data_IF_282067486631
#
_entry.id   IF_282067486631
#
_cell.length_a   1.000
_cell.length_b   1.000
_cell.length_c   1.000
_cell.angle_alpha   90.00
_cell.angle_beta   90.00
_cell.angle_gamma   90.00
#
_symmetry.space_group_name_H-M   'P 1'
#
loop_
_entity.id
_entity.type
_entity.pdbx_description
1 polymer ?
#
# COMPACT_ATOMS: atom_id res chain seq x y z
N UNK A 1 9.38 -26.03 -3.56
CA UNK A 1 8.62 -25.42 -3.19
C UNK A 1 7.18 -24.90 -3.23
N UNK A 2 6.29 -24.26 -3.08
CA UNK A 2 5.40 -23.76 -3.38
C UNK A 2 5.03 -22.47 -3.65
N UNK A 3 5.06 -21.90 -4.56
CA UNK A 3 5.26 -20.55 -4.89
C UNK A 3 3.63 -20.12 -5.39
N UNK A 4 3.26 -18.77 -4.61
CA UNK A 4 1.82 -18.33 -4.80
C UNK A 4 1.92 -17.18 -5.51
N UNK A 5 1.10 -16.44 -6.60
CA UNK A 5 0.89 -15.29 -6.82
C UNK A 5 0.44 -14.15 -5.99
N UNK A 6 0.99 -13.68 -5.44
CA UNK A 6 0.70 -12.68 -4.46
C UNK A 6 0.73 -10.99 -5.40
N UNK A 7 0.43 -9.73 -4.77
CA UNK A 7 0.47 -8.43 -5.12
C UNK A 7 1.90 -8.27 -5.02
N UNK A 8 2.60 -7.44 -5.99
CA UNK A 8 3.88 -7.18 -6.70
C UNK A 8 4.31 -5.75 -6.12
N UNK A 9 4.88 -5.12 -5.33
CA UNK A 9 5.52 -4.05 -5.89
C UNK A 9 5.82 -3.68 -7.24
N UNK A 10 6.05 -2.42 -7.43
CA UNK A 10 6.60 -1.90 -8.97
C UNK A 10 7.93 -0.45 -8.42
N UNK A 11 8.24 -0.70 -7.33
CA UNK A 11 8.85 0.28 -6.86
C UNK A 11 9.99 -0.97 -6.12
N UNK A 12 11.19 0.04 -5.99
CA UNK A 12 12.35 -0.69 -5.47
C UNK A 12 12.73 -0.88 -4.10
N UNK A 13 11.90 -0.02 -3.55
CA UNK A 13 12.05 0.33 -1.94
C UNK A 13 10.92 0.23 -0.87
N UNK A 14 9.91 -0.74 -0.96
CA UNK A 14 8.62 -0.64 -0.32
C UNK A 14 8.29 -2.22 -0.10
N UNK A 15 9.59 -3.41 -0.38
CA UNK A 15 9.01 -4.78 -0.14
C UNK A 15 9.43 -4.84 0.89
N UNK A 16 9.82 -3.86 2.11
CA UNK A 16 9.07 -3.80 3.58
C UNK A 16 7.74 -3.48 4.02
N UNK A 17 7.30 -2.54 3.51
CA UNK A 17 5.69 -1.99 3.70
C UNK A 17 5.19 -3.46 2.89
N UNK A 18 4.94 -4.11 1.63
CA UNK A 18 4.52 -5.22 1.44
C UNK A 18 5.01 -6.23 2.21
N UNK A 19 5.44 -6.88 2.91
CA UNK A 19 5.72 -7.61 3.93
C UNK A 19 4.65 -7.33 5.47
N UNK A 20 5.09 -5.77 5.60
CA UNK A 20 3.97 -5.55 6.76
C UNK A 20 2.70 -5.36 5.99
N UNK A 21 1.87 -5.26 5.19
CA UNK A 21 1.00 -5.30 4.58
C UNK A 21 0.87 -6.84 4.72
N UNK A 22 1.25 -8.16 4.40
CA UNK A 22 1.03 -9.82 4.11
C UNK A 22 1.16 -9.68 5.97
N UNK A 23 1.34 -9.35 6.41
CA UNK A 23 1.40 -9.55 7.94
C UNK A 23 0.11 -9.59 8.03
N UNK A 24 -0.31 -8.12 8.24
CA UNK A 24 -1.62 -7.57 8.75
C UNK A 24 -2.74 -8.26 8.36
N UNK A 25 -2.54 -8.08 6.77
CA UNK A 25 -3.98 -9.36 6.20
C UNK A 25 -3.44 -10.19 6.31
N UNK A 26 -2.70 -11.17 7.28
CA UNK A 26 -2.55 -12.46 7.59
C UNK A 26 -3.20 -12.44 8.89
N UNK A 27 -3.21 -11.80 9.77
CA UNK A 27 -3.38 -11.79 10.74
C UNK A 27 -5.04 -11.12 10.94
N UNK A 28 -5.64 -10.48 10.13
CA UNK A 28 -7.07 -10.57 10.14
C UNK A 28 -8.11 -11.07 9.10
N UNK A 29 -6.98 -11.43 7.81
CA UNK A 29 -8.55 -12.23 6.92
C UNK A 29 -7.77 -13.65 6.89
N UNK A 30 -6.91 -14.32 7.51
CA UNK A 30 -6.62 -15.84 7.47
C UNK A 30 -7.89 -16.66 7.69
N UNK A 31 -7.81 -17.90 7.14
CA UNK A 31 -8.90 -18.69 7.48
C UNK A 31 -8.52 -19.51 8.39
N UNK A 32 -9.21 -19.40 9.74
CA UNK A 32 -8.95 -20.73 10.78
C UNK A 32 -8.24 -21.73 10.54
N UNK A 33 -8.29 -22.71 9.57
CA UNK A 33 -7.40 -23.43 9.48
C UNK A 33 -7.06 -23.11 8.05
N UNK A 34 -5.87 -23.54 7.54
CA UNK A 34 -4.91 -23.10 6.21
C UNK A 34 -4.69 -24.95 6.30
N UNK A 35 -5.72 -25.65 4.86
CA UNK A 35 -5.18 -26.77 4.64
C UNK A 35 -4.20 -26.88 3.31
N UNK A 36 -3.40 -27.73 3.31
CA UNK A 36 -2.71 -28.16 2.19
C UNK A 36 -3.07 -28.16 1.12
N UNK A 37 -4.25 -28.44 0.98
CA UNK A 37 -4.74 -28.86 -0.54
C UNK A 37 -5.60 -27.11 -1.22
N UNK A 38 -5.86 -26.28 0.07
CA UNK A 38 -6.02 -25.12 -0.42
C UNK A 38 -5.06 -24.23 -1.17
N UNK A 39 -3.87 -24.41 -0.37
CA UNK A 39 -2.54 -23.88 -0.69
C UNK A 39 -2.21 -24.28 -2.46
N UNK A 40 -2.39 -25.85 -2.60
CA UNK A 40 -1.79 -25.97 -4.13
C UNK A 40 -3.14 -25.66 -4.73
N UNK A 41 -4.44 -25.28 -4.52
CA UNK A 41 -4.85 -24.95 -5.28
C UNK A 41 -4.18 -23.45 -5.92
N UNK A 42 -4.08 -22.26 -4.98
CA UNK A 42 -3.35 -20.95 -5.30
C UNK A 42 -1.97 -21.46 -5.61
N UNK A 43 -1.04 -22.32 -5.53
CA UNK A 43 -0.05 -22.39 -6.29
C UNK A 43 0.02 -22.35 -7.44
N UNK A 44 0.74 -21.74 -8.30
CA UNK A 44 1.30 -21.86 -9.39
C UNK A 44 2.25 -22.65 -10.43
N UNK A 45 3.23 -23.82 -9.55
CA UNK A 45 3.53 -24.43 -9.31
C UNK A 45 2.94 -25.78 -9.35
N UNK A 46 1.58 -25.98 -9.46
CA UNK A 46 0.78 -27.16 -9.09
C UNK A 46 -0.52 -26.74 -10.38
N UNK A 47 -1.16 -25.70 -10.22
CA UNK A 47 -2.46 -25.77 -10.95
C UNK A 47 -2.26 -24.27 -11.70
N UNK A 48 -2.44 -24.41 -12.92
CA UNK A 48 -2.47 -23.45 -14.12
C UNK A 48 -3.90 -22.60 -13.58
N UNK A 49 -3.77 -21.37 -13.87
CA UNK A 49 -4.19 -19.92 -13.73
C UNK A 49 -5.82 -19.93 -13.87
N UNK A 50 -6.32 -20.86 -15.00
CA UNK A 50 -7.69 -20.73 -15.41
C UNK A 50 -8.34 -21.50 -14.20
N UNK A 51 -7.68 -22.62 -13.36
CA UNK A 51 -8.54 -23.44 -12.04
C UNK A 51 -7.99 -23.82 -11.45
N UNK A 52 -7.50 -22.18 -10.57
CA UNK A 52 -7.08 -21.92 -9.56
C UNK A 52 -8.10 -21.21 -8.84
N UNK A 53 -8.47 -21.97 -7.28
CA UNK A 53 -9.47 -21.76 -6.91
C UNK A 53 -8.67 -20.75 -5.68
N UNK A 54 -9.51 -19.55 -5.32
CA UNK A 54 -9.06 -18.72 -4.56
C UNK A 54 -9.60 -19.44 -3.07
N UNK A 55 -8.84 -19.05 -2.12
CA UNK A 55 -8.98 -19.20 -0.10
C UNK A 55 -9.38 -17.60 -0.27
N UNK A 56 -10.82 -18.05 0.18
CA UNK A 56 -11.28 -17.41 0.76
C UNK A 56 -11.33 -16.48 2.64
N UNK A 57 -11.41 -15.36 2.60
CA UNK A 57 -11.35 -15.35 4.30
C UNK A 57 -12.67 -15.52 4.96
N UNK A 58 -13.02 -15.37 5.83
CA UNK A 58 -14.50 -15.51 6.77
C UNK A 58 -15.01 -14.02 6.89
N UNK A 59 -14.27 -12.99 6.39
CA UNK A 59 -14.39 -11.58 5.69
C UNK A 59 -15.17 -11.56 4.42
N UNK A 60 -14.76 -12.60 3.46
CA UNK A 60 -15.28 -12.69 2.36
C UNK A 60 -14.02 -12.01 1.08
N UNK A 61 -13.14 -11.53 1.85
CA UNK A 61 -11.62 -11.42 1.01
C UNK A 61 -10.79 -12.26 0.20
N UNK A 62 -10.25 -12.04 -0.61
CA UNK A 62 -9.14 -13.45 -1.33
C UNK A 62 -8.31 -13.33 -0.45
N UNK A 63 -7.96 -14.65 0.15
CA UNK A 63 -6.47 -14.87 0.88
C UNK A 63 -5.63 -15.64 0.22
N UNK A 64 -4.56 -15.40 -0.24
CA UNK A 64 -3.01 -15.92 -0.69
C UNK A 64 -3.05 -15.82 -2.09
N UNK A 65 -3.34 -14.39 -2.87
CA UNK A 65 -3.98 -14.43 -4.38
C UNK A 65 -3.21 -13.36 -4.76
N UNK A 66 -3.40 -12.95 -5.75
CA UNK A 66 -3.01 -11.53 -6.93
C UNK A 66 -3.62 -10.66 -6.47
N UNK A 67 -4.87 -10.37 -6.15
CA UNK A 67 -5.77 -9.53 -5.55
C UNK A 67 -5.59 -9.55 -4.05
N UNK A 68 -5.10 -10.02 -3.14
CA UNK A 68 -5.28 -10.41 -1.63
C UNK A 68 -5.37 -8.78 -1.04
N UNK A 69 -4.38 -7.73 -1.57
CA UNK A 69 -4.75 -6.26 -1.58
C UNK A 69 -3.86 -5.36 -2.69
N UNK A 70 -4.41 -4.61 -2.82
CA UNK A 70 -3.91 -3.38 -3.89
C UNK A 70 -3.24 -3.04 -3.52
N UNK A 71 -2.13 -2.92 -4.32
CA UNK A 71 -0.51 -2.15 -4.40
C UNK A 71 -0.53 -0.97 -3.38
N UNK A 72 -1.15 -0.05 -4.01
CA UNK A 72 -1.76 1.01 -3.48
C UNK A 72 -1.83 1.14 -1.57
N UNK A 73 -2.57 0.16 -0.71
CA UNK A 73 -3.20 0.16 -0.04
C UNK A 73 -1.66 -0.41 0.85
N UNK A 74 -0.69 -0.76 0.16
CA UNK A 74 1.01 -1.22 1.00
C UNK A 74 1.70 0.16 0.37
N UNK A 75 1.64 0.41 -0.42
CA UNK A 75 2.44 2.52 -0.21
C UNK A 75 1.71 3.14 0.33
N UNK A 76 0.24 3.12 0.80
CA UNK A 76 -0.23 4.11 2.08
C UNK A 76 0.42 3.95 3.44
N UNK A 77 1.25 2.55 3.60
CA UNK A 77 1.26 1.77 4.80
C UNK A 77 2.45 2.82 5.65
N UNK A 78 3.76 3.37 4.76
CA UNK A 78 4.30 4.30 5.45
C UNK A 78 3.61 5.97 5.53
N UNK A 79 3.43 6.12 5.10
CA UNK A 79 2.42 7.09 5.81
C UNK A 79 1.38 7.34 7.09
N UNK A 80 0.73 5.83 7.59
CA UNK A 80 -0.17 5.86 8.06
C UNK A 80 0.97 4.97 9.50
N UNK A 81 2.25 4.36 8.83
CA UNK A 81 2.80 4.18 10.30
C UNK A 81 3.65 5.81 10.60
N UNK A 82 4.06 5.98 9.63
CA UNK A 82 4.74 7.43 10.40
C UNK A 82 3.81 8.31 11.19
N UNK A 83 2.60 8.34 10.58
CA UNK A 83 1.36 9.09 11.62
C UNK A 83 1.17 8.58 13.12
N UNK A 84 1.42 7.14 12.92
CA UNK A 84 1.24 5.81 14.19
C UNK A 84 2.83 6.34 15.12
N UNK A 85 3.48 6.42 14.65
CA UNK A 85 4.56 6.47 15.23
C UNK A 85 4.94 8.34 16.33
N UNK A 86 4.18 8.54 15.14
CA UNK A 86 4.37 10.23 15.82
C UNK A 86 3.29 10.44 16.99
N UNK A 87 1.92 9.84 16.40
CA UNK A 87 0.86 9.88 17.85
C UNK A 87 1.64 9.45 19.24
N UNK A 88 2.38 8.41 18.91
CA UNK A 88 2.84 7.21 20.07
C UNK A 88 4.01 8.38 20.85
N UNK A 89 4.82 8.92 19.95
CA UNK A 89 6.08 10.09 20.53
C UNK A 89 5.26 11.01 21.48
N UNK A 90 3.67 11.55 20.51
CA UNK A 90 3.50 12.71 21.18
C UNK A 90 2.45 12.23 22.65
N UNK A 91 2.04 11.39 22.70
CA UNK A 91 1.55 10.44 23.64
C UNK A 91 2.68 9.73 24.91
N UNK A 92 3.68 9.71 24.73
CA UNK A 92 5.00 9.41 25.63
C UNK A 92 5.16 10.36 26.12
N UNK A 93 5.80 11.58 25.32
CA UNK A 93 6.65 12.68 25.49
C UNK A 93 5.66 13.88 26.13
N UNK A 94 4.43 13.73 25.92
CA UNK A 94 3.53 15.17 26.46
C UNK A 94 3.85 15.39 27.95
N UNK A 95 3.96 14.65 28.92
CA UNK A 95 4.47 15.24 30.05
C UNK A 95 6.00 15.05 30.20
N UNK A 96 7.11 15.10 29.57
CA UNK A 96 8.36 14.75 29.75
C UNK A 96 9.02 15.01 28.60
N UNK A 97 8.51 15.75 27.34
CA UNK A 97 9.39 15.89 26.51
C UNK A 97 10.25 17.00 26.76
N UNK A 98 11.71 16.56 26.34
CA UNK A 98 13.09 17.59 26.39
C UNK A 98 12.14 18.59 25.27
N UNK A 99 11.84 20.16 25.46
CA UNK A 99 11.67 21.21 24.60
C UNK A 99 12.32 20.78 23.30
N UNK A 100 13.96 20.69 22.84
CA UNK A 100 14.66 20.34 22.36
C UNK A 100 14.46 19.46 21.18
N UNK A 101 13.59 18.15 21.71
CA UNK A 101 12.47 16.72 21.23
C UNK A 101 11.90 17.59 20.42
N UNK A 102 11.02 18.37 20.71
CA UNK A 102 9.92 18.57 20.32
C UNK A 102 10.20 19.78 19.30
N UNK A 103 11.12 20.61 19.13
CA UNK A 103 11.43 21.87 17.92
C UNK A 103 11.76 20.73 16.97
N UNK A 104 12.74 19.17 16.86
CA UNK A 104 12.73 18.50 16.08
C UNK A 104 11.83 18.08 15.01
N UNK A 105 10.95 17.39 16.60
CA UNK A 105 9.78 16.73 15.48
C UNK A 105 8.53 18.07 14.82
N UNK A 106 8.66 19.21 15.49
CA UNK A 106 7.69 20.02 14.77
C UNK A 106 8.61 20.49 13.24
N UNK A 107 9.75 20.76 13.14
CA UNK A 107 10.44 21.19 12.01
C UNK A 107 10.51 19.97 11.18
N UNK A 108 11.04 18.52 11.58
CA UNK A 108 10.43 17.71 10.82
C UNK A 108 8.93 17.20 10.28
N UNK A 109 7.87 17.91 10.71
CA UNK A 109 6.50 18.09 10.40
C UNK A 109 6.43 18.88 9.37
N UNK A 110 6.86 20.34 9.71
CA UNK A 110 6.69 21.46 8.56
C UNK A 110 7.18 21.13 6.75
N UNK A 111 8.91 20.64 7.30
CA UNK A 111 9.60 20.25 5.98
C UNK A 111 8.49 18.99 4.95
N UNK A 112 7.70 18.31 5.76
CA UNK A 112 6.92 16.92 5.29
C UNK A 112 5.47 17.28 4.92
N UNK A 113 5.23 18.52 5.79
CA UNK A 113 3.78 18.46 5.31
C UNK A 113 3.97 19.63 3.66
N UNK A 114 5.70 20.38 3.44
CA UNK A 114 5.59 20.80 2.93
C UNK A 114 6.07 19.75 1.59
N UNK A 115 6.64 19.28 1.86
CA UNK A 115 6.83 17.70 0.29
C UNK A 115 5.74 17.24 -0.07
N UNK A 116 4.80 17.07 0.54
CA UNK A 116 3.18 16.29 0.33
C UNK A 116 2.59 17.60 -0.35
N UNK A 117 2.43 18.83 -0.17
CA UNK A 117 1.93 19.62 -0.77
C UNK A 117 2.69 19.70 -2.13
N UNK A 118 3.90 19.52 -2.15
CA UNK A 118 4.69 20.06 -3.25
C UNK A 118 4.66 18.60 -4.31
N UNK A 119 4.61 17.39 -3.81
CA UNK A 119 4.00 16.20 -4.29
C UNK A 119 2.40 16.76 -5.87
N UNK A 120 1.23 16.97 -4.47
CA UNK A 120 -0.11 17.38 -4.97
C UNK A 120 0.02 18.38 -5.82
N UNK A 121 0.95 19.36 -5.89
CA UNK A 121 1.09 20.36 -6.67
C UNK A 121 1.50 19.87 -8.32
N UNK A 122 2.58 18.98 -8.09
CA UNK A 122 3.58 18.26 -9.15
C UNK A 122 2.10 17.40 -10.16
N UNK A 123 1.20 16.99 -9.10
CA UNK A 123 0.35 15.99 -9.46
C UNK A 123 -0.60 16.34 -10.32
N UNK A 124 -1.31 17.64 -9.93
CA UNK A 124 -2.07 18.51 -10.55
C UNK A 124 -1.47 19.03 -11.66
N UNK A 125 -0.39 19.17 -11.80
CA UNK A 125 0.27 20.29 -13.02
C UNK A 125 0.35 18.87 -14.50
N UNK A 126 1.10 17.62 -13.25
CA UNK A 126 0.95 16.34 -14.59
C UNK A 126 -1.08 16.43 -15.25
N UNK A 127 -1.78 16.12 -14.36
CA UNK A 127 -2.83 16.13 -14.88
C UNK A 127 -3.51 17.00 -15.58
N UNK A 128 -3.33 17.93 -15.35
CA UNK A 128 -3.43 19.26 -16.12
C UNK A 128 -3.19 19.63 -17.54
N UNK A 129 -1.66 18.70 -17.55
CA UNK A 129 -0.79 18.76 -18.92
C UNK A 129 -1.63 17.70 -19.68
N UNK A 130 -2.02 16.21 -19.26
CA UNK A 130 -2.46 15.43 -19.58
C UNK A 130 -4.19 15.47 -20.66
N UNK A 131 -4.76 16.47 -19.52
CA UNK A 131 -6.15 16.88 -20.18
C UNK A 131 -5.80 17.43 -21.26
N UNK A 132 -4.77 18.66 -21.30
CA UNK A 132 -4.82 19.54 -22.60
C UNK A 132 -4.22 18.55 -23.57
N UNK A 133 -3.64 17.73 -23.53
CA UNK A 133 -3.57 16.94 -24.65
C UNK A 133 -4.11 16.30 -24.80
N UNK A 134 -4.94 15.61 -24.37
CA UNK A 134 -5.71 14.82 -24.83
C UNK A 134 -7.19 15.98 -25.41
N UNK A 135 -7.49 16.93 -24.89
CA UNK A 135 -8.36 18.07 -25.68
C UNK A 135 -8.00 18.40 -26.86
N UNK A 136 -6.41 18.44 -27.05
CA UNK A 136 -6.10 19.04 -28.50
C UNK A 136 -5.96 17.87 -29.11
N UNK A 137 -6.00 16.54 -29.19
CA UNK A 137 -6.09 15.37 -29.84
C UNK A 137 -7.58 15.15 -29.98
N UNK A 138 -9.02 15.45 -29.26
CA UNK A 138 -10.14 15.40 -29.36
C UNK A 138 -10.67 16.35 -30.39
N UNK A 139 -9.96 17.64 -30.45
CA UNK A 139 -10.46 18.62 -31.35
C UNK A 139 -9.56 18.15 -32.77
N UNK A 140 -8.68 17.96 -32.65
CA UNK A 140 -7.48 17.05 -34.62
C UNK A 140 -8.96 16.30 -35.06
N UNK A 141 -9.25 15.13 -34.19
CA UNK A 141 -10.47 14.26 -34.83
C UNK A 141 -11.54 14.53 -34.90
N UNK A 142 -12.03 15.90 -34.68
CA UNK A 142 -13.13 16.34 -35.14
C UNK A 142 -13.06 17.33 -36.61
N UNK A 143 -11.87 17.61 -37.01
CA UNK A 143 -11.41 18.57 -38.23
C UNK A 143 -11.67 17.07 -39.30
#
# INVERSE_FOLDING_TARGET
>A
CRAVEVPQQTNQSDCGLFLLKFVEYTLFTAPGELRKEQIDNVSYDVVPAKERKPIWSPSGEGFLGKKWFAPEAANQLRDTMEEFIVQLFKEQCGEKADPAQMVVMDAYFDDRERLREEQKRRERDRAARQAAKQQKQQQQQQR
#
